data_IF_315219954228
#
_entry.id   IF_315219954228
#
_cell.length_a   1.000
_cell.length_b   1.000
_cell.length_c   1.000
_cell.angle_alpha   90.00
_cell.angle_beta   90.00
_cell.angle_gamma   90.00
#
_symmetry.space_group_name_H-M   'P 1'
#
loop_
_entity.id
_entity.type
_entity.pdbx_description
1 polymer ?
#
# COMPACT_ATOMS: atom_id res chain seq x y z
N UNK A 1 26.36 -20.27 -11.44
CA UNK A 1 24.99 -19.87 -10.63
C UNK A 1 24.02 -20.81 -11.26
N UNK A 2 23.41 -21.61 -10.80
CA UNK A 2 22.32 -22.38 -11.53
C UNK A 2 21.25 -21.73 -11.57
N UNK A 3 20.72 -20.50 -12.38
CA UNK A 3 19.77 -19.10 -12.24
C UNK A 3 18.45 -19.92 -12.61
N UNK A 4 17.98 -21.46 -11.63
CA UNK A 4 16.72 -21.82 -11.62
C UNK A 4 16.16 -22.61 -10.37
N UNK A 5 16.84 -22.08 -9.58
CA UNK A 5 16.35 -22.84 -8.01
C UNK A 5 15.49 -22.06 -7.56
N UNK A 6 14.45 -22.61 -7.34
CA UNK A 6 13.28 -21.52 -6.79
C UNK A 6 13.83 -21.21 -5.07
N UNK A 7 13.71 -19.66 -4.64
CA UNK A 7 14.26 -19.05 -3.67
C UNK A 7 13.59 -19.77 -2.85
N UNK A 8 14.13 -19.99 -1.23
CA UNK A 8 14.16 -20.46 -0.37
C UNK A 8 14.10 -19.32 0.86
N UNK A 9 13.70 -19.85 1.87
CA UNK A 9 12.88 -18.81 2.90
C UNK A 9 14.46 -18.33 3.40
N UNK A 10 15.64 -19.53 3.61
CA UNK A 10 17.27 -19.60 4.09
C UNK A 10 18.47 -19.32 3.26
N UNK A 11 17.81 -18.51 2.09
CA UNK A 11 18.76 -18.35 1.19
C UNK A 11 19.13 -17.31 1.76
N UNK A 12 20.91 -16.85 1.76
CA UNK A 12 21.57 -15.76 2.12
C UNK A 12 21.14 -14.52 1.03
N UNK A 13 20.95 -14.96 0.15
CA UNK A 13 20.32 -13.99 -0.92
C UNK A 13 19.34 -12.52 -0.19
N UNK A 14 18.54 -13.27 0.88
CA UNK A 14 17.17 -12.77 1.18
C UNK A 14 17.80 -11.67 2.62
N UNK A 15 19.29 -11.71 2.96
CA UNK A 15 19.61 -10.87 4.22
C UNK A 15 20.33 -9.74 3.85
N UNK A 16 20.22 -9.12 3.84
CA UNK A 16 21.07 -7.64 4.25
C UNK A 16 21.52 -7.09 5.46
N UNK A 17 23.00 -6.68 5.55
CA UNK A 17 23.78 -6.23 6.61
C UNK A 17 23.99 -5.12 6.47
N UNK A 18 24.08 -3.94 6.93
CA UNK A 18 24.62 -2.98 6.85
C UNK A 18 25.37 -1.89 8.63
N UNK A 19 26.42 -1.46 8.79
CA UNK A 19 27.01 -1.01 9.69
C UNK A 19 27.53 0.13 9.28
N UNK A 20 27.65 1.76 10.12
CA UNK A 20 28.68 2.67 10.03
C UNK A 20 28.76 2.77 10.86
N UNK A 21 30.17 3.74 11.11
CA UNK A 21 30.40 4.23 12.65
C UNK A 21 31.28 5.55 11.94
N UNK A 22 30.60 6.87 12.60
CA UNK A 22 30.87 8.01 12.68
C UNK A 22 31.45 8.39 13.79
N UNK A 23 32.93 9.69 13.92
CA UNK A 23 32.92 10.09 15.25
C UNK A 23 33.90 11.77 14.57
N UNK A 24 32.95 13.04 15.25
CA UNK A 24 32.90 13.72 15.28
C UNK A 24 33.94 14.85 16.67
N UNK A 25 34.84 14.97 16.34
CA UNK A 25 35.49 16.01 17.52
C UNK A 25 35.75 17.25 17.06
N UNK A 26 35.02 18.05 18.28
CA UNK A 26 35.54 19.54 17.86
C UNK A 26 35.81 20.56 19.30
N UNK A 27 36.81 21.28 18.96
CA UNK A 27 37.30 22.30 20.27
C UNK A 27 37.45 24.35 19.68
N UNK A 28 37.07 24.86 20.18
CA UNK A 28 36.67 26.36 19.59
C UNK A 28 37.35 26.91 21.36
N UNK A 29 36.76 28.25 20.96
CA UNK A 29 37.03 29.10 22.28
C UNK A 29 36.01 29.11 23.40
N UNK A 30 35.30 28.36 23.55
CA UNK A 30 34.02 28.46 24.23
C UNK A 30 33.60 27.03 24.71
N UNK A 31 34.00 25.97 23.54
CA UNK A 31 33.89 24.54 23.79
C UNK A 31 35.16 24.22 24.12
N UNK A 32 35.60 23.34 25.24
CA UNK A 32 36.99 22.26 25.72
C UNK A 32 36.99 21.13 24.71
N UNK A 33 35.92 20.70 24.50
CA UNK A 33 35.47 19.30 23.98
C UNK A 33 34.18 19.30 23.98
N UNK A 34 34.05 18.73 22.17
CA UNK A 34 32.68 18.31 22.05
C UNK A 34 32.88 16.90 21.08
N UNK A 35 32.53 15.89 21.68
CA UNK A 35 32.65 14.98 21.38
C UNK A 35 31.51 13.91 20.77
N UNK A 36 31.03 13.74 19.59
CA UNK A 36 29.89 13.29 19.32
C UNK A 36 30.55 11.79 18.27
N UNK A 37 29.83 10.96 18.68
CA UNK A 37 30.19 9.58 17.79
C UNK A 37 28.22 8.60 17.77
N UNK A 38 28.48 8.28 16.63
CA UNK A 38 26.81 7.48 15.99
C UNK A 38 27.68 6.55 15.21
N UNK A 39 26.71 5.44 15.78
CA UNK A 39 26.90 4.26 15.57
C UNK A 39 25.57 3.90 14.80
N UNK A 40 25.31 3.47 13.70
CA UNK A 40 24.15 3.12 12.93
C UNK A 40 24.04 1.76 12.29
N UNK A 41 23.16 0.57 12.61
CA UNK A 41 23.26 -0.52 12.04
C UNK A 41 21.80 -0.79 11.13
N UNK A 42 21.90 -1.60 10.57
CA UNK A 42 20.73 -1.82 9.52
C UNK A 42 20.99 -3.66 9.48
N UNK A 43 19.81 -4.45 9.49
CA UNK A 43 19.65 -5.29 9.10
C UNK A 43 18.30 -5.50 8.58
N UNK A 44 18.27 -6.42 7.23
CA UNK A 44 16.65 -6.75 6.67
C UNK A 44 17.18 -8.27 6.24
N UNK A 45 15.76 -8.26 6.25
CA UNK A 45 15.49 -9.65 5.42
C UNK A 45 14.58 -9.80 4.46
N UNK A 46 14.50 -10.43 3.09
CA UNK A 46 13.01 -10.14 2.12
C UNK A 46 12.85 -11.13 1.86
N UNK A 47 12.21 -12.00 1.85
CA UNK A 47 11.43 -12.79 1.21
C UNK A 47 10.74 -13.04 0.14
N UNK A 48 10.84 -13.11 -0.97
CA UNK A 48 10.28 -13.37 -2.26
C UNK A 48 9.69 -14.64 -2.92
N UNK A 49 8.50 -15.34 -2.84
CA UNK A 49 7.76 -16.57 -3.21
C UNK A 49 7.29 -16.21 -4.55
N UNK A 50 7.19 -16.86 -5.29
CA UNK A 50 6.70 -17.46 -6.65
C UNK A 50 4.95 -18.68 -6.02
N UNK A 51 4.18 -18.48 -5.34
CA UNK A 51 3.08 -19.08 -5.01
C UNK A 51 2.44 -19.76 -6.35
N UNK A 52 1.95 -20.79 -5.94
CA UNK A 52 1.37 -21.70 -7.59
C UNK A 52 -0.39 -21.52 -6.73
N UNK A 53 -1.01 -20.96 -8.25
CA UNK A 53 -2.22 -20.94 -7.96
C UNK A 53 -2.83 -22.05 -8.02
N UNK A 54 -3.60 -22.47 -7.05
CA UNK A 54 -4.38 -23.78 -6.83
C UNK A 54 -5.80 -23.32 -6.94
N UNK A 55 -6.74 -23.79 -8.01
CA UNK A 55 -7.68 -24.33 -8.66
C UNK A 55 -8.75 -25.48 -8.28
N UNK A 56 -9.04 -26.16 -7.57
CA UNK A 56 -9.76 -26.73 -6.71
C UNK A 56 -10.05 -27.49 -7.46
N UNK A 57 -11.20 -26.75 -8.57
CA UNK A 57 -12.47 -27.18 -9.09
C UNK A 57 -12.45 -27.36 -11.04
N UNK A 58 -11.07 -26.64 -10.96
CA UNK A 58 -10.80 -26.95 -12.46
C UNK A 58 -11.09 -28.19 -13.16
N UNK A 59 -10.79 -29.42 -12.91
CA UNK A 59 -11.03 -30.51 -13.29
C UNK A 59 -12.84 -31.11 -13.08
N UNK A 60 -13.36 -29.87 -12.78
CA UNK A 60 -14.80 -30.51 -12.22
C UNK A 60 -15.72 -30.25 -13.30
N UNK A 61 -16.04 -31.45 -14.43
CA UNK A 61 -16.94 -31.44 -15.40
C UNK A 61 -18.14 -30.41 -15.48
N UNK A 62 -18.94 -31.00 -13.85
CA UNK A 62 -20.33 -30.32 -13.82
C UNK A 62 -20.01 -28.83 -13.90
N UNK A 63 -19.25 -28.32 -13.35
CA UNK A 63 -18.60 -26.37 -13.31
C UNK A 63 -18.85 -25.92 -14.71
N UNK A 64 -18.36 -26.99 -15.67
CA UNK A 64 -18.55 -26.08 -17.02
C UNK A 64 -19.66 -25.90 -17.64
N UNK A 65 -21.11 -25.47 -16.69
CA UNK A 65 -21.70 -24.62 -17.76
C UNK A 65 -21.53 -23.21 -17.50
N UNK A 66 -21.97 -22.48 -18.30
CA UNK A 66 -22.43 -21.17 -18.48
C UNK A 66 -22.30 -20.13 -17.01
N UNK A 67 -22.93 -21.33 -16.45
CA UNK A 67 -23.26 -19.82 -14.95
C UNK A 67 -22.63 -20.45 -14.15
N UNK A 68 -22.05 -21.67 -13.70
CA UNK A 68 -21.27 -22.30 -12.76
C UNK A 68 -19.29 -21.98 -12.79
N UNK A 69 -19.38 -21.17 -14.00
CA UNK A 69 -17.70 -20.42 -14.03
C UNK A 69 -17.23 -20.19 -13.37
N UNK A 70 -17.90 -19.15 -13.00
CA UNK A 70 -17.80 -18.51 -11.14
C UNK A 70 -17.32 -19.35 -10.15
N UNK A 71 -17.35 -20.66 -9.64
CA UNK A 71 -17.38 -21.08 -9.00
C UNK A 71 -16.24 -22.36 -8.92
N UNK A 72 -16.11 -22.61 -10.63
CA UNK A 72 -15.05 -23.53 -11.53
C UNK A 72 -13.77 -22.36 -11.25
N UNK A 73 -13.27 -21.50 -11.35
CA UNK A 73 -13.02 -20.15 -11.60
C UNK A 73 -12.21 -19.51 -9.83
N UNK A 74 -12.57 -20.66 -9.02
CA UNK A 74 -12.43 -20.48 -7.55
C UNK A 74 -10.58 -20.62 -7.82
N UNK A 75 -10.44 -19.81 -7.13
CA UNK A 75 -8.43 -20.16 -6.84
C UNK A 75 -7.97 -19.42 -5.55
N UNK A 76 -6.97 -20.02 -5.07
CA UNK A 76 -6.28 -19.47 -4.05
C UNK A 76 -4.53 -19.75 -4.14
N UNK A 77 -3.41 -18.75 -3.45
CA UNK A 77 -2.52 -19.30 -2.97
C UNK A 77 -2.22 -19.11 -1.94
N UNK A 78 -1.58 -20.28 -1.48
CA UNK A 78 -1.36 -21.18 -0.21
C UNK A 78 -0.24 -20.52 0.89
N UNK A 79 0.91 -19.75 0.02
CA UNK A 79 1.97 -18.92 0.61
C UNK A 79 2.05 -17.31 0.55
N UNK A 80 2.47 -15.83 0.88
CA UNK A 80 2.62 -14.94 0.58
C UNK A 80 3.33 -15.01 -0.74
N UNK A 81 3.19 -13.64 -1.17
CA UNK A 81 3.99 -12.94 -2.60
C UNK A 81 5.69 -12.75 -1.61
N UNK A 82 5.30 -12.03 -0.77
CA UNK A 82 6.30 -11.41 -0.46
C UNK A 82 5.99 -11.23 1.61
N UNK A 83 7.35 -11.52 1.91
CA UNK A 83 7.74 -10.99 3.37
C UNK A 83 8.88 -10.40 3.58
N UNK A 84 8.50 -9.24 4.26
CA UNK A 84 10.00 -7.85 4.14
C UNK A 84 10.08 -7.73 5.83
N UNK A 85 11.15 -7.91 6.31
CA UNK A 85 11.48 -7.47 7.40
C UNK A 85 12.48 -6.38 7.66
N UNK A 86 12.50 -5.64 8.40
CA UNK A 86 14.18 -4.55 7.99
C UNK A 86 13.93 -3.96 9.78
N UNK A 87 15.31 -3.60 10.37
CA UNK A 87 15.27 -3.56 11.30
C UNK A 87 16.38 -2.38 11.39
N UNK A 88 16.35 -1.08 11.92
CA UNK A 88 17.66 -0.61 12.03
C UNK A 88 17.63 0.20 13.49
N UNK A 89 18.75 0.55 14.08
CA UNK A 89 19.23 1.02 14.98
C UNK A 89 20.69 2.26 14.82
N UNK A 90 20.03 3.43 15.24
CA UNK A 90 20.75 4.24 15.33
C UNK A 90 21.40 5.14 16.52
N UNK A 91 22.34 4.61 17.37
CA UNK A 91 22.71 5.15 18.76
C UNK A 91 24.22 6.21 18.46
N UNK A 92 23.34 7.26 19.07
CA UNK A 92 24.00 8.92 19.42
C UNK A 92 24.47 9.03 20.54
N UNK A 93 25.83 9.00 20.74
CA UNK A 93 26.59 9.58 21.77
C UNK A 93 26.85 10.87 22.01
N UNK A 94 26.73 12.04 22.79
CA UNK A 94 27.09 13.19 22.52
C UNK A 94 27.55 13.64 23.90
N UNK A 95 28.97 14.10 23.87
CA UNK A 95 29.49 14.83 25.14
C UNK A 95 30.05 16.28 24.91
N UNK A 96 29.58 17.02 25.42
CA UNK A 96 30.03 18.51 25.67
C UNK A 96 30.50 18.88 26.65
N UNK A 97 31.96 19.79 26.70
CA UNK A 97 32.74 20.06 27.98
C UNK A 97 32.56 21.83 27.46
N UNK A 98 32.02 22.85 28.27
CA UNK A 98 32.48 24.42 27.85
C UNK A 98 33.84 24.59 28.60
N UNK A 99 34.82 25.53 27.87
CA UNK A 99 35.51 25.86 28.71
C UNK A 99 35.44 26.92 29.24
N UNK A 100 36.15 26.81 30.90
CA UNK A 100 36.20 27.41 31.76
C UNK A 100 36.55 28.92 31.17
N UNK A 101 35.86 30.08 31.40
CA UNK A 101 36.97 31.56 30.86
C UNK A 101 37.01 32.34 32.23
N UNK A 102 36.52 32.04 33.45
CA UNK A 102 36.71 32.22 34.70
C UNK A 102 38.02 32.56 35.57
N UNK A 103 38.36 33.18 35.94
CA UNK A 103 39.54 33.12 36.79
C UNK A 103 39.12 31.94 37.86
N UNK A 104 38.50 31.39 38.43
CA UNK A 104 38.16 31.13 39.48
C UNK A 104 38.08 29.23 38.67
N UNK A 105 38.87 28.35 39.84
CA UNK A 105 38.53 27.06 39.63
C UNK A 105 37.40 26.31 39.51
N UNK A 106 36.46 26.87 39.01
CA UNK A 106 35.21 26.09 38.96
C UNK A 106 35.30 25.20 37.68
N UNK A 107 35.16 23.90 38.55
CA UNK A 107 34.98 22.45 37.56
C UNK A 107 34.08 22.53 36.59
N UNK A 108 33.82 22.65 35.52
CA UNK A 108 33.34 22.51 34.52
C UNK A 108 32.37 21.25 34.26
N UNK A 109 31.62 20.89 34.28
CA UNK A 109 31.43 19.23 33.93
C UNK A 109 30.38 19.17 32.89
N UNK A 110 31.34 17.83 32.27
CA UNK A 110 30.78 17.68 30.87
C UNK A 110 28.98 17.42 31.03
N UNK A 111 28.35 18.01 29.86
CA UNK A 111 27.00 17.73 29.19
C UNK A 111 26.64 16.43 28.37
N UNK A 112 26.43 15.34 29.12
CA UNK A 112 26.12 14.07 28.30
C UNK A 112 24.93 14.01 27.72
N UNK A 113 24.80 13.65 26.83
CA UNK A 113 23.78 12.98 25.29
C UNK A 113 23.40 11.72 24.89
N UNK A 114 22.40 11.10 25.21
CA UNK A 114 22.45 9.38 24.44
C UNK A 114 21.36 9.48 23.87
N UNK A 115 21.14 9.38 23.03
CA UNK A 115 19.87 8.57 22.17
C UNK A 115 20.36 7.57 21.18
N UNK A 116 19.68 6.47 21.82
CA UNK A 116 19.40 5.30 20.96
C UNK A 116 18.28 4.70 20.30
N UNK A 117 18.06 4.50 18.75
CA UNK A 117 16.37 4.85 18.46
C UNK A 117 16.76 3.23 17.72
N UNK A 118 15.60 2.74 18.14
CA UNK A 118 15.34 1.34 17.74
C UNK A 118 14.40 1.16 16.70
N UNK A 119 14.23 1.31 15.17
CA UNK A 119 13.19 1.16 14.48
C UNK A 119 13.51 -0.56 13.66
N UNK A 120 11.84 -0.98 13.99
CA UNK A 120 11.52 -2.43 13.13
C UNK A 120 10.30 -2.13 12.44
N UNK A 121 11.12 -2.38 10.82
CA UNK A 121 9.50 -2.53 9.53
C UNK A 121 8.98 -4.08 9.17
N UNK A 122 8.09 -4.12 9.18
CA UNK A 122 7.07 -5.45 8.84
C UNK A 122 6.47 -5.17 7.48
N UNK A 123 6.31 -5.74 6.57
CA UNK A 123 5.86 -5.71 5.38
C UNK A 123 5.18 -6.86 4.92
N UNK A 124 4.04 -7.10 4.70
CA UNK A 124 3.43 -9.02 3.65
C UNK A 124 2.71 -8.37 3.00
N UNK A 125 3.07 -9.24 1.86
CA UNK A 125 1.89 -8.93 0.94
C UNK A 125 1.64 -10.01 0.16
N UNK A 126 0.32 -10.54 0.15
CA UNK A 126 -0.47 -11.96 0.15
C UNK A 126 -1.49 -11.60 -1.19
N UNK A 127 -1.26 -12.23 -2.01
CA UNK A 127 -2.69 -12.50 -3.15
C UNK A 127 -3.20 -13.65 -2.67
N UNK A 128 -4.08 -12.81 -1.94
CA UNK A 128 -4.86 -14.50 -1.56
C UNK A 128 -6.39 -15.47 -2.47
N UNK A 129 -6.51 -14.41 -3.91
CA UNK A 129 -7.01 -14.93 -5.13
C UNK A 129 -6.15 -14.19 -6.11
N UNK A 130 -6.73 -14.95 -7.44
CA UNK A 130 -6.30 -13.58 -8.39
C UNK A 130 -6.62 -12.25 -8.32
N UNK A 131 -7.49 -12.22 -7.86
CA UNK A 131 -9.00 -11.52 -7.57
C UNK A 131 -8.72 -10.82 -5.99
N UNK A 132 -8.72 -10.90 -5.39
CA UNK A 132 -8.14 -10.80 -3.38
C UNK A 132 -7.11 -10.86 -3.36
N UNK A 133 -6.36 -9.40 -3.28
CA UNK A 133 -5.38 -9.42 -2.49
C UNK A 133 -4.87 -8.59 -1.19
N UNK A 134 -3.69 -9.20 -0.30
CA UNK A 134 -3.88 -8.11 0.70
C UNK A 134 -2.74 -8.08 1.40
N UNK A 135 -2.16 -6.71 1.37
CA UNK A 135 -0.96 -5.57 2.01
C UNK A 135 -1.44 -5.29 3.43
N UNK A 136 0.08 -5.75 4.02
CA UNK A 136 0.04 -5.29 5.69
C UNK A 136 1.40 -4.68 5.61
N UNK A 137 1.17 -3.78 5.99
CA UNK A 137 2.64 -3.67 7.17
C UNK A 137 2.80 -2.53 8.85
N UNK A 138 3.73 -2.85 9.13
CA UNK A 138 3.59 -2.68 10.49
C UNK A 138 5.19 -2.21 10.90
N UNK A 139 5.54 -0.82 11.32
CA UNK A 139 6.60 -0.15 11.79
C UNK A 139 6.67 0.22 13.25
N UNK A 140 7.19 -0.13 14.34
CA UNK A 140 7.46 0.30 15.76
C UNK A 140 8.76 0.88 15.83
N UNK A 141 8.74 1.95 16.72
CA UNK A 141 9.91 2.92 16.98
C UNK A 141 9.95 3.01 18.09
N UNK A 142 11.09 2.29 18.59
CA UNK A 142 11.32 2.59 20.26
C UNK A 142 12.95 2.85 20.36
N UNK A 143 12.74 3.80 22.01
CA UNK A 143 14.11 4.03 22.75
C UNK A 143 14.59 2.69 23.03
N UNK A 144 16.15 2.01 23.12
CA UNK A 144 16.71 1.46 24.43
C UNK A 144 17.35 2.60 24.64
N UNK A 145 16.84 2.44 26.14
CA UNK A 145 17.17 3.52 27.72
C UNK A 145 18.60 3.12 28.08
N UNK A 146 19.23 3.67 28.01
CA UNK A 146 20.56 3.70 28.70
C UNK A 146 20.43 4.85 30.13
N UNK A 147 21.64 4.33 30.63
CA UNK A 147 21.97 4.99 32.15
C UNK A 147 22.14 6.19 31.83
N UNK A 148 21.51 7.50 32.73
CA UNK A 148 22.04 8.54 32.48
C UNK A 148 23.71 9.08 33.37
N UNK A 149 24.24 10.54 32.73
CA UNK A 149 25.95 10.69 33.39
C UNK A 149 26.65 9.70 32.34
N UNK A 150 27.71 9.92 33.59
CA UNK A 150 29.10 9.37 33.18
C UNK A 150 28.80 8.00 33.45
N UNK A 151 29.54 7.12 32.80
CA UNK A 151 29.68 5.39 33.47
C UNK A 151 30.40 5.09 34.39
N UNK A 152 30.04 5.01 35.05
CA UNK A 152 31.01 5.05 36.40
C UNK A 152 31.14 3.13 36.63
N UNK A 153 29.85 2.46 36.68
CA UNK A 153 29.72 1.32 36.53
C UNK A 153 29.15 0.56 35.01
N UNK A 154 30.11 -0.20 34.55
CA UNK A 154 30.08 -0.75 33.39
C UNK A 154 29.03 -2.14 33.72
N UNK A 155 29.35 -2.63 34.42
CA UNK A 155 28.27 -3.83 34.30
C UNK A 155 26.63 -3.49 34.58
N UNK A 156 26.69 -2.93 35.31
CA UNK A 156 25.02 -2.07 35.78
C UNK A 156 24.76 -1.59 34.36
N UNK A 157 25.42 -0.77 33.19
CA UNK A 157 25.12 -0.55 31.98
C UNK A 157 24.84 -1.62 31.35
N UNK A 158 25.82 -2.57 31.24
CA UNK A 158 25.23 -3.78 30.32
C UNK A 158 23.86 -4.03 30.59
N UNK A 159 23.59 -4.85 32.25
CA UNK A 159 22.63 -5.23 32.27
C UNK A 159 21.92 -4.65 32.23
N UNK A 160 21.03 -3.34 31.79
CA UNK A 160 19.93 -1.89 32.00
C UNK A 160 19.71 -2.19 30.28
N UNK A 161 21.08 -2.20 29.44
CA UNK A 161 20.69 -2.05 27.99
C UNK A 161 20.15 -3.40 27.45
N UNK A 162 21.20 -4.71 28.21
CA UNK A 162 20.33 -5.53 27.92
C UNK A 162 19.00 -6.27 28.12
N UNK A 163 18.63 -5.61 29.73
CA UNK A 163 17.16 -5.67 29.76
C UNK A 163 16.30 -4.84 28.77
N UNK A 164 16.10 -4.06 28.26
CA UNK A 164 15.96 -3.00 27.07
C UNK A 164 15.64 -3.32 25.95
N UNK A 165 17.06 -4.09 25.47
CA UNK A 165 17.36 -4.77 24.47
C UNK A 165 16.07 -6.10 24.23
N UNK A 166 16.28 -6.80 25.16
CA UNK A 166 15.76 -8.18 25.51
C UNK A 166 13.47 -7.44 25.34
N UNK A 167 13.44 -6.71 26.53
CA UNK A 167 12.36 -6.03 25.99
C UNK A 167 11.78 -5.25 24.47
N UNK A 168 12.69 -5.33 23.49
CA UNK A 168 12.27 -4.51 22.37
C UNK A 168 12.22 -3.02 22.38
N UNK A 169 12.98 -2.67 23.25
CA UNK A 169 12.80 -1.34 23.86
C UNK A 169 11.61 -0.62 24.15
N UNK A 170 11.62 0.75 24.70
CA UNK A 170 10.62 1.62 25.06
C UNK A 170 9.88 1.83 23.85
N UNK A 171 8.68 1.53 23.53
CA UNK A 171 7.80 1.80 22.29
C UNK A 171 7.42 3.05 22.42
N UNK A 172 7.70 3.90 21.50
CA UNK A 172 7.38 5.32 21.09
C UNK A 172 5.98 5.89 20.11
N UNK A 173 6.66 5.01 18.84
CA UNK A 173 5.30 4.27 18.13
C UNK A 173 4.83 3.61 17.51
N UNK A 174 4.21 3.02 17.52
CA UNK A 174 3.46 1.93 16.71
C UNK A 174 2.28 2.10 15.47
N UNK A 175 2.93 1.84 14.89
CA UNK A 175 2.13 2.22 13.60
C UNK A 175 1.37 0.58 12.59
N UNK A 176 0.09 0.51 12.33
CA UNK A 176 -0.07 -0.80 11.42
C UNK A 176 -0.48 0.05 9.97
N UNK A 177 -0.59 -0.97 9.35
CA UNK A 177 -1.95 -0.45 7.73
C UNK A 177 -2.04 -2.08 7.46
N UNK A 178 -3.03 -1.91 6.87
CA UNK A 178 -3.62 -3.20 6.28
C UNK A 178 -4.36 -2.59 5.04
N UNK A 179 -4.32 -3.24 3.83
CA UNK A 179 -5.06 -3.25 2.36
C UNK A 179 -5.70 -4.43 2.11
N UNK A 180 -6.91 -4.13 1.83
CA UNK A 180 -7.39 -5.55 1.34
C UNK A 180 -8.06 -4.73 -0.28
N UNK A 181 -7.90 -5.83 -1.72
CA UNK A 181 -8.34 -4.91 -2.91
C UNK A 181 -8.74 -6.24 -3.20
N UNK A 182 -10.58 -6.07 -3.64
CA UNK A 182 -10.93 -7.02 -4.17
C UNK A 182 -11.33 -6.77 -5.41
N UNK A 183 -10.94 -7.38 -6.70
CA UNK A 183 -11.86 -7.28 -7.79
C UNK A 183 -12.92 -8.09 -8.31
N UNK A 184 -14.33 -8.05 -7.82
CA UNK A 184 -14.85 -8.86 -7.61
C UNK A 184 -15.47 -9.17 -8.98
N UNK A 185 -15.57 -10.61 -9.36
CA UNK A 185 -15.59 -11.57 -10.79
C UNK A 185 -16.70 -11.32 -11.30
N UNK A 186 -17.53 -10.49 -11.29
CA UNK A 186 -19.32 -10.36 -11.22
C UNK A 186 -19.25 -10.42 -12.98
N UNK A 187 -18.24 -9.96 -13.56
CA UNK A 187 -18.07 -9.86 -15.25
C UNK A 187 -17.90 -11.35 -15.80
N UNK A 188 -17.51 -12.63 -14.95
CA UNK A 188 -17.75 -13.87 -15.07
C UNK A 188 -18.85 -14.50 -15.46
N UNK A 189 -20.13 -13.68 -14.74
CA UNK A 189 -21.63 -13.96 -14.85
C UNK A 189 -21.78 -13.48 -16.12
N UNK A 190 -22.37 -14.21 -17.16
CA UNK A 190 -22.85 -14.00 -18.63
C UNK A 190 -23.98 -12.93 -18.56
N UNK A 191 -24.65 -12.72 -18.03
CA UNK A 191 -25.29 -11.49 -17.74
C UNK A 191 -24.84 -10.06 -17.45
N UNK A 192 -24.00 -10.61 -16.56
CA UNK A 192 -23.04 -9.21 -15.97
C UNK A 192 -21.72 -8.88 -16.31
N UNK A 193 -21.49 -9.21 -17.60
CA UNK A 193 -19.87 -9.30 -18.43
C UNK A 193 -19.83 -7.46 -18.67
N UNK A 194 -20.89 -6.91 -18.38
CA UNK A 194 -20.71 -5.71 -19.04
C UNK A 194 -20.38 -4.87 -17.35
N UNK A 195 -20.45 -5.26 -16.38
CA UNK A 195 -19.84 -4.81 -14.84
C UNK A 195 -18.71 -5.19 -14.58
N UNK A 196 -17.90 -3.93 -14.59
CA UNK A 196 -17.03 -4.40 -13.47
C UNK A 196 -16.97 -3.49 -11.83
N UNK A 197 -16.87 -4.39 -11.53
CA UNK A 197 -16.62 -3.72 -9.93
C UNK A 197 -15.20 -4.41 -8.89
N UNK A 198 -15.16 -2.96 -8.77
CA UNK A 198 -13.84 -3.22 -7.53
C UNK A 198 -13.96 -2.87 -5.95
N UNK A 199 -13.57 -3.49 -5.01
CA UNK A 199 -13.88 -3.25 -3.47
C UNK A 199 -12.47 -3.04 -3.15
N UNK A 200 -11.43 -1.86 -2.14
CA UNK A 200 -10.46 -1.46 -1.58
C UNK A 200 -10.94 -1.08 -0.17
N UNK A 201 -10.45 -1.42 0.89
CA UNK A 201 -10.49 -1.67 2.39
C UNK A 201 -9.25 -1.35 3.02
N UNK A 202 -9.11 -0.21 3.44
CA UNK A 202 -7.65 0.20 4.27
C UNK A 202 -7.84 0.69 5.87
N UNK A 203 -7.08 -0.22 6.23
CA UNK A 203 -6.93 0.43 7.81
C UNK A 203 -5.95 0.51 8.00
N UNK A 204 -5.81 1.66 9.16
CA UNK A 204 -4.72 1.77 9.77
C UNK A 204 -5.07 1.94 11.68
N UNK A 205 -4.09 1.78 12.62
CA UNK A 205 -3.97 1.83 13.82
C UNK A 205 -2.76 2.39 14.05
N UNK A 206 -2.79 3.68 14.90
CA UNK A 206 -1.46 4.49 15.01
C UNK A 206 -1.66 4.02 16.93
N UNK A 207 -0.76 3.93 16.99
CA UNK A 207 -0.32 4.32 19.25
C UNK A 207 1.12 5.17 18.79
N UNK A 208 0.64 5.93 20.05
CA UNK A 208 2.05 7.38 20.07
C UNK A 208 1.97 6.96 21.95
N UNK A 209 3.01 6.76 22.25
CA UNK A 209 3.61 7.16 23.52
C UNK A 209 3.42 8.94 23.96
N UNK A 210 3.16 9.17 24.55
CA UNK A 210 3.48 10.81 25.59
C UNK A 210 4.78 10.89 25.65
N UNK A 211 4.89 12.20 26.06
CA UNK A 211 6.42 11.90 26.93
C UNK A 211 6.91 11.42 28.17
N UNK A 212 7.68 10.50 28.36
CA UNK A 212 7.50 9.92 29.34
C UNK A 212 7.47 10.71 31.15
N UNK A 213 7.76 11.79 31.05
CA UNK A 213 7.53 12.52 32.23
C UNK A 213 6.05 12.77 32.65
N UNK A 214 5.17 12.67 31.27
CA UNK A 214 3.59 12.47 31.80
C UNK A 214 2.94 11.60 31.12
N UNK A 215 3.31 10.58 31.00
CA UNK A 215 2.96 8.95 30.33
C UNK A 215 1.86 8.93 31.61
N UNK A 216 2.38 8.60 32.56
CA UNK A 216 1.37 7.85 33.64
C UNK A 216 0.17 8.55 33.79
N UNK A 217 0.67 10.04 33.84
CA UNK A 217 -0.92 11.08 33.97
C UNK A 217 -2.03 11.06 32.69
N UNK A 218 -1.03 11.05 31.94
CA UNK A 218 -1.68 11.38 30.67
C UNK A 218 -2.02 10.25 29.42
N UNK A 219 -1.35 9.01 29.84
CA UNK A 219 -1.59 8.21 28.96
C UNK A 219 -1.37 8.40 27.84
N UNK A 220 -1.07 7.11 26.84
CA UNK A 220 -0.69 7.20 25.45
C UNK A 220 -2.13 7.36 24.25
N UNK A 221 -1.56 8.05 22.92
CA UNK A 221 -2.94 7.89 22.38
C UNK A 221 -3.02 6.91 21.37
N UNK A 222 -4.28 6.92 21.37
CA UNK A 222 -4.24 5.66 20.10
C UNK A 222 -5.49 6.41 19.05
N UNK A 223 -5.24 6.36 17.85
CA UNK A 223 -5.48 6.88 16.36
C UNK A 223 -6.31 5.25 15.68
N UNK A 224 -7.37 5.34 15.06
CA UNK A 224 -7.54 4.18 14.22
C UNK A 224 -8.20 5.05 12.74
N UNK A 225 -8.51 4.36 11.57
CA UNK A 225 -8.91 4.93 10.58
C UNK A 225 -9.32 3.68 9.77
N UNK A 226 -10.65 3.78 9.20
CA UNK A 226 -10.82 2.91 7.91
C UNK A 226 -11.83 3.91 6.80
N UNK A 227 -11.10 2.99 5.43
CA UNK A 227 -11.46 4.10 4.52
C UNK A 227 -11.88 2.54 3.52
N UNK A 228 -13.02 2.73 3.31
CA UNK A 228 -13.71 1.49 2.20
C UNK A 228 -14.08 2.43 0.58
N UNK A 229 -13.16 2.03 -0.18
CA UNK A 229 -13.96 2.43 -1.83
C UNK A 229 -14.28 1.09 -2.66
N UNK A 230 -15.40 1.50 -2.85
CA UNK A 230 -16.42 0.73 -3.82
C UNK A 230 -16.22 1.07 -5.10
N UNK A 231 -15.89 0.88 -6.25
CA UNK A 231 -15.96 0.91 -7.52
C UNK A 231 -16.82 0.79 -8.55
N UNK A 232 -18.01 0.79 -8.90
CA UNK A 232 -18.61 0.10 -9.81
C UNK A 232 -18.45 0.67 -11.62
N UNK A 233 -18.32 -0.19 -12.46
CA UNK A 233 -18.24 0.48 -14.08
C UNK A 233 -19.17 -0.10 -14.65
N UNK A 234 -19.74 0.59 -15.15
CA UNK A 234 -21.04 -0.44 -16.16
C UNK A 234 -20.60 -0.01 -17.07
N UNK A 235 -20.15 -0.68 -18.50
CA UNK A 235 -19.83 -0.55 -19.67
C UNK A 235 -21.14 -0.91 -20.85
N UNK A 236 -21.58 -0.10 -20.64
CA UNK A 236 -23.37 -0.01 -21.71
C UNK A 236 -22.70 -0.56 -22.82
N UNK A 237 -21.56 0.41 -23.79
CA UNK A 237 -21.54 -0.09 -25.12
C UNK A 237 -21.59 -2.04 -25.09
N UNK A 238 -20.85 -2.46 -24.03
CA UNK A 238 -20.79 -4.07 -24.17
C UNK A 238 -22.16 -4.20 -24.07
N UNK A 239 -23.00 -4.35 -23.57
CA UNK A 239 -24.82 -4.75 -23.15
C UNK A 239 -25.84 -4.15 -24.68
N UNK A 240 -25.59 -3.35 -24.95
CA UNK A 240 -25.73 -3.19 -26.21
C UNK A 240 -25.35 -4.04 -27.57
N UNK A 241 -24.15 -4.07 -27.53
CA UNK A 241 -23.63 -4.99 -28.79
C UNK A 241 -24.04 -6.66 -28.65
N UNK A 242 -24.90 -6.45 -27.77
CA UNK A 242 -25.62 -7.95 -27.50
C UNK A 242 -26.93 -8.13 -28.09
N UNK A 243 -27.57 -6.79 -28.47
CA UNK A 243 -28.63 -6.34 -29.37
C UNK A 243 -28.60 -5.83 -30.89
N UNK A 244 -28.46 -6.69 -31.41
CA UNK A 244 -27.88 -6.58 -32.57
C UNK A 244 -28.77 -5.41 -33.69
N UNK A 245 -30.17 -4.72 -33.50
CA UNK A 245 -30.74 -3.47 -33.78
C UNK A 245 -29.85 -2.40 -33.03
N UNK A 246 -29.68 -2.35 -31.78
CA UNK A 246 -29.03 -1.28 -31.21
C UNK A 246 -27.61 -1.13 -31.55
N UNK A 247 -27.17 -2.21 -31.80
CA UNK A 247 -25.39 -2.40 -32.09
C UNK A 247 -25.47 -1.78 -33.87
N UNK A 248 -26.25 -1.76 -34.66
CA UNK A 248 -26.57 -1.08 -35.92
C UNK A 248 -26.37 -0.18 -35.75
N UNK A 249 -27.40 0.64 -35.23
CA UNK A 249 -27.73 2.20 -34.90
C UNK A 249 -26.66 3.03 -34.06
N UNK A 250 -25.94 2.15 -33.21
CA UNK A 250 -25.35 3.01 -32.65
C UNK A 250 -24.31 2.99 -33.44
N UNK A 251 -23.92 1.95 -33.85
CA UNK A 251 -21.93 1.92 -34.67
C UNK A 251 -21.93 3.03 -36.16
N UNK A 252 -23.30 2.80 -36.80
CA UNK A 252 -23.68 4.04 -37.99
C UNK A 252 -23.39 5.36 -37.14
N UNK A 253 -22.73 5.87 -36.08
CA UNK A 253 -22.61 7.26 -35.22
C UNK A 253 -21.00 7.48 -35.51
N UNK A 254 -20.23 5.84 -36.13
CA UNK A 254 -18.42 5.89 -36.29
C UNK A 254 -18.17 6.16 -37.63
N UNK A 255 -19.14 6.25 -38.46
CA UNK A 255 -19.05 5.96 -40.20
C UNK A 255 -19.30 7.76 -40.55
N UNK A 256 -18.63 8.68 -40.21
CA UNK A 256 -18.66 10.17 -40.43
C UNK A 256 -18.43 10.12 -41.49
N UNK A 257 -18.86 10.15 -42.86
CA UNK A 257 -19.02 10.65 -44.03
C UNK A 257 -17.37 11.43 -44.76
N UNK A 258 -16.75 10.25 -45.05
CA UNK A 258 -15.56 10.13 -45.70
C UNK A 258 -16.00 9.28 -46.88
N UNK A 259 -16.96 9.76 -47.66
CA UNK A 259 -17.08 9.94 -48.96
C UNK A 259 -16.09 10.78 -49.71
N UNK A 260 -14.89 10.03 -50.56
CA UNK A 260 -14.23 10.39 -51.42
C UNK A 260 -14.42 10.52 -52.26
N UNK A 261 -15.09 11.92 -52.84
CA UNK A 261 -15.48 12.41 -54.03
C UNK A 261 -14.83 11.67 -55.11
N UNK A 262 -14.86 10.88 -55.30
CA UNK A 262 -14.39 10.31 -57.08
C UNK A 262 -14.97 11.19 -58.43
N UNK A 263 -14.32 11.79 -59.08
CA UNK A 263 -15.22 12.85 -60.00
C UNK A 263 -15.92 11.52 -61.11
N UNK A 264 -17.07 11.98 -61.18
CA UNK A 264 -17.60 11.06 -62.48
C UNK A 264 -18.00 11.97 -63.67
N UNK A 265 -17.71 11.59 -64.04
CA UNK A 265 -17.98 11.79 -66.32
C UNK A 265 -19.32 11.81 -66.30
N UNK A 266 -19.64 13.06 -66.69
CA UNK A 266 -21.22 13.49 -67.28
C UNK A 266 -21.34 13.08 -68.51
N UNK A 267 -22.39 11.31 -68.57
CA UNK A 267 -23.23 11.05 -70.00
C UNK A 267 -24.62 11.28 -68.91
N UNK A 268 -25.69 12.48 -69.96
CA UNK A 268 -27.19 12.28 -69.05
C UNK A 268 -27.98 10.93 -70.14
N UNK A 269 -28.71 10.41 -69.49
CA UNK A 269 -30.00 10.24 -70.27
C UNK A 269 -31.05 9.84 -68.80
N UNK A 270 -31.83 10.21 -68.67
CA UNK A 270 -33.61 9.48 -68.43
C UNK A 270 -34.03 9.69 -67.08
N UNK A 271 -34.90 9.90 -66.82
CA UNK A 271 -36.02 10.59 -66.17
C UNK A 271 -36.82 9.32 -65.42
N UNK A 272 -36.65 9.10 -64.30
CA UNK A 272 -37.82 8.38 -63.73
C UNK A 272 -37.42 9.02 -61.99
N UNK A 273 -38.23 9.97 -61.37
CA UNK A 273 -37.69 10.41 -59.91
C UNK A 273 -38.41 9.52 -59.18
N UNK A 274 -37.51 8.05 -58.98
CA UNK A 274 -37.91 7.48 -57.77
C UNK A 274 -37.07 8.38 -56.15
N UNK A 275 -37.82 9.32 -56.03
CA UNK A 275 -37.41 9.56 -54.34
C UNK A 275 -37.26 8.60 -53.42
N UNK A 276 -36.35 8.29 -52.55
CA UNK A 276 -36.24 6.88 -51.52
C UNK A 276 -37.44 7.43 -50.81
N UNK A 277 -38.36 7.08 -50.69
CA UNK A 277 -39.86 7.16 -49.27
C UNK A 277 -39.13 7.50 -48.12
N UNK A 278 -38.82 8.52 -47.52
CA UNK A 278 -37.81 8.98 -46.24
C UNK A 278 -38.47 8.64 -45.22
N UNK A 279 -38.55 7.12 -44.00
CA UNK A 279 -39.36 6.78 -43.42
C UNK A 279 -39.03 7.32 -41.99
N UNK A 280 -40.41 8.59 -42.31
CA UNK A 280 -40.02 9.50 -40.71
C UNK A 280 -39.65 8.32 -39.18
N UNK A 281 -40.61 7.44 -39.55
CA UNK A 281 -40.85 6.67 -38.29
C UNK A 281 -39.28 6.02 -38.50
N UNK A 282 -38.77 5.58 -38.85
CA UNK A 282 -37.33 4.71 -38.84
C UNK A 282 -36.29 5.95 -38.24
N UNK A 283 -36.29 7.44 -38.38
CA UNK A 283 -35.99 8.64 -38.58
C UNK A 283 -35.50 8.84 -37.05
N UNK A 284 -37.21 8.63 -36.77
CA UNK A 284 -37.35 9.14 -35.12
C UNK A 284 -37.14 7.89 -34.20
N UNK A 285 -36.86 6.79 -34.82
CA UNK A 285 -37.18 5.82 -33.53
C UNK A 285 -35.55 5.53 -33.64
N UNK A 286 -34.59 5.69 -34.63
CA UNK A 286 -33.35 5.54 -35.12
C UNK A 286 -32.36 7.08 -34.06
N UNK A 287 -33.02 7.96 -34.15
CA UNK A 287 -32.97 9.29 -33.20
C UNK A 287 -33.18 9.05 -31.38
N UNK A 288 -33.73 8.42 -31.41
CA UNK A 288 -34.58 8.63 -30.23
C UNK A 288 -33.57 7.12 -29.53
N UNK A 289 -33.16 5.89 -29.84
CA UNK A 289 -32.12 4.98 -30.06
C UNK A 289 -30.74 5.47 -29.52
N UNK A 290 -30.55 6.18 -30.61
CA UNK A 290 -29.45 7.02 -30.10
C UNK A 290 -29.50 7.91 -29.10
N UNK A 291 -30.05 9.03 -28.99
CA UNK A 291 -30.23 9.78 -27.25
C UNK A 291 -30.23 8.79 -26.14
N UNK A 292 -31.14 7.53 -26.19
CA UNK A 292 -31.36 6.66 -24.97
C UNK A 292 -29.75 5.33 -24.89
N UNK A 293 -29.62 5.42 -26.26
CA UNK A 293 -28.00 4.22 -26.04
C UNK A 293 -27.05 5.02 -26.25
N UNK A 294 -26.99 6.36 -25.91
CA UNK A 294 -25.82 7.20 -26.22
C UNK A 294 -24.61 7.22 -25.29
N UNK A 295 -25.23 6.62 -24.16
CA UNK A 295 -24.54 6.58 -22.87
C UNK A 295 -23.50 5.29 -22.88
N UNK A 296 -22.36 5.28 -23.31
CA UNK A 296 -21.52 4.28 -23.17
C UNK A 296 -21.08 3.49 -21.97
N UNK A 297 -20.58 4.36 -20.88
CA UNK A 297 -19.69 4.20 -19.84
C UNK A 297 -20.70 5.05 -18.51
N UNK A 298 -20.98 3.87 -17.30
CA UNK A 298 -21.43 5.07 -16.27
C UNK A 298 -20.53 4.13 -14.96
N UNK A 299 -19.80 5.04 -14.05
CA UNK A 299 -19.06 4.90 -13.14
C UNK A 299 -20.04 5.34 -12.28
N UNK A 300 -19.54 4.37 -11.08
CA UNK A 300 -20.10 4.81 -9.84
C UNK A 300 -18.54 4.39 -8.56
N UNK A 301 -19.04 5.51 -7.76
CA UNK A 301 -17.85 5.19 -6.70
C UNK A 301 -18.97 5.59 -5.35
N UNK A 302 -18.80 4.90 -4.52
CA UNK A 302 -19.00 5.38 -3.16
C UNK A 302 -18.02 4.99 -1.77
N UNK A 303 -17.41 6.09 -1.30
CA UNK A 303 -16.03 5.86 -0.21
C UNK A 303 -16.96 6.61 1.24
N UNK A 304 -16.54 5.71 1.97
CA UNK A 304 -16.70 5.93 3.62
C UNK A 304 -15.56 5.95 4.19
N UNK A 305 -15.39 6.80 5.17
CA UNK A 305 -14.27 6.65 5.94
C UNK A 305 -15.11 6.86 7.38
N UNK A 306 -14.13 6.03 7.94
CA UNK A 306 -14.08 6.22 9.72
C UNK A 306 -12.88 6.44 10.07
N UNK A 307 -12.99 7.14 11.62
CA UNK A 307 -11.77 7.25 12.74
C UNK A 307 -12.12 7.46 13.54
N UNK A 308 -11.27 6.85 14.77
CA UNK A 308 -11.21 7.28 16.02
C UNK A 308 -10.37 7.68 16.76
N UNK A 309 -10.09 8.73 17.54
CA UNK A 309 -8.77 9.39 18.42
C UNK A 309 -9.07 8.95 19.82
N UNK A 310 -7.89 7.90 20.10
CA UNK A 310 -8.72 7.38 22.00
C UNK A 310 -6.85 8.08 23.18
N UNK A 311 -7.73 9.39 23.45
CA UNK A 311 -6.10 9.97 24.36
C UNK A 311 -6.50 8.98 25.38
N UNK A 312 -5.57 9.33 26.45
CA UNK A 312 -5.36 8.61 27.54
C UNK A 312 -5.40 6.85 27.53
N UNK A 313 -4.77 5.97 26.86
CA UNK A 313 -4.83 4.86 26.88
C UNK A 313 -3.49 4.65 27.65
N UNK A 314 -3.66 3.88 28.34
CA UNK A 314 -2.08 3.07 29.47
C UNK A 314 -1.69 2.01 28.54
N UNK A 315 -2.25 1.05 27.90
CA UNK A 315 -1.82 -0.09 28.13
C UNK A 315 -0.77 0.44 26.31
N UNK A 316 0.17 -0.67 26.59
CA UNK A 316 1.04 -0.47 25.59
C UNK A 316 0.64 -1.80 24.63
N UNK A 317 0.76 -1.67 23.20
CA UNK A 317 0.82 -2.60 22.36
C UNK A 317 1.99 -3.64 22.41
N UNK A 318 1.36 -4.95 22.17
CA UNK A 318 2.12 -5.73 21.98
C UNK A 318 3.28 -5.77 20.95
N UNK A 319 4.47 -5.52 21.36
CA UNK A 319 5.72 -5.89 20.25
C UNK A 319 6.12 -7.11 19.58
#
# INVERSE_FOLDING_TARGET
ANDNSKPRFWDVENFDLTYSYSKTEESDIDIEKYDKIVHSGAFGYTYNAEPKNIKPFEKVRFLNKKYLTFIKDFNFYYAPKTFTFRTTTDKNYTERLLRNKTEDAIIMKPSVSRLWNWNRTYTLKYDLATSLKFDYAATANSYIDEPSGLMTNQDFYKQQVWNSIKGLGRLNTFNQTFSLNWTVPISKLPLLKWVSMTAKYDGTFNWTASAASVQERLGNTIQNSGNMNLTTSFRLSRLYDNIPYVKNVVKSRGRGNTQQRQPQNKQANDTTSNKPKVNYGKIISDGAIKIIFGLKDINFSYQANNGTILPGFIPEPNN
#
